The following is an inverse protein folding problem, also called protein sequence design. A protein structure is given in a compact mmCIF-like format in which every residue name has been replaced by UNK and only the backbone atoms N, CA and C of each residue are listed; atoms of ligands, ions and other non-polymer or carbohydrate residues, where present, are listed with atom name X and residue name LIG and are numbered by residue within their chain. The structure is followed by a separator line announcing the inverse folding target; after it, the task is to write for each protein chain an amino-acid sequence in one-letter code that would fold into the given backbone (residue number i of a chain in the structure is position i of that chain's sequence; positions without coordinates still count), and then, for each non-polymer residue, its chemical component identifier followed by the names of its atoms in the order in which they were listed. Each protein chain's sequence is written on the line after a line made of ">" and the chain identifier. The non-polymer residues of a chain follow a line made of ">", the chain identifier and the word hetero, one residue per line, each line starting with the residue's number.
data_IF_344578243058
#
_entry.id   IF_344578243058
#
_cell.length_a   1.000
_cell.length_b   1.000
_cell.length_c   1.000
_cell.angle_alpha   90.00
_cell.angle_beta   90.00
_cell.angle_gamma   90.00
#
_symmetry.space_group_name_H-M   'P 1'
#
loop_
_entity.id
_entity.type
_entity.pdbx_description
1 polymer ?
#
# COMPACT_ATOMS: atom_id res chain seq x y z
N UNK A 1 -3.67 -13.41 1.99
CA UNK A 1 -3.32 -11.94 2.03
C UNK A 1 -1.66 -11.46 1.52
N UNK A 2 -1.84 -10.55 0.76
CA UNK A 2 -1.20 -10.29 0.38
C UNK A 2 0.07 -8.77 0.61
N UNK A 3 1.32 -8.22 0.37
CA UNK A 3 2.01 -7.48 0.93
C UNK A 3 2.44 -7.14 -0.22
N UNK A 4 2.51 -5.63 -0.76
CA UNK A 4 3.16 -4.94 -1.49
C UNK A 4 2.70 -5.13 -2.77
N UNK A 5 1.46 -5.94 -3.03
CA UNK A 5 0.94 -6.91 -4.32
C UNK A 5 2.09 -8.06 -4.60
N UNK A 6 2.81 -8.72 -3.78
CA UNK A 6 3.77 -9.39 -4.02
C UNK A 6 3.19 -11.06 -3.95
N UNK A 7 3.68 -12.05 -4.00
CA UNK A 7 2.98 -13.28 -4.16
C UNK A 7 3.80 -14.36 -3.25
N UNK A 8 3.36 -14.08 -2.27
CA UNK A 8 3.89 -14.99 -0.52
C UNK A 8 2.90 -16.37 -0.66
N UNK A 9 3.76 -16.97 -0.66
CA UNK A 9 2.77 -18.67 -0.48
C UNK A 9 3.06 -18.80 1.19
N UNK A 10 1.86 -19.68 1.61
CA UNK A 10 2.04 -20.08 3.28
C UNK A 10 1.71 -18.48 4.09
N UNK A 11 2.25 -18.83 5.25
CA UNK A 11 1.56 -17.47 6.43
C UNK A 11 2.76 -16.90 6.44
N UNK A 12 2.59 -15.93 6.85
CA UNK A 12 3.18 -14.45 6.99
C UNK A 12 4.01 -14.41 8.15
N UNK A 13 5.41 -14.18 8.29
CA UNK A 13 6.61 -14.01 9.26
C UNK A 13 5.79 -12.32 10.26
N UNK A 14 5.39 -12.75 11.22
CA UNK A 14 5.37 -11.12 12.27
C UNK A 14 5.82 -10.25 12.19
N UNK A 15 7.42 -10.68 12.07
CA UNK A 15 8.73 -9.86 11.68
C UNK A 15 8.87 -9.19 10.59
N UNK A 16 8.43 -9.92 9.49
CA UNK A 16 8.08 -9.49 8.36
C UNK A 16 6.92 -8.42 7.80
N UNK A 17 5.98 -8.92 8.37
CA UNK A 17 4.82 -7.42 8.52
C UNK A 17 5.19 -6.05 9.07
N UNK A 18 5.87 -6.46 10.23
CA UNK A 18 6.17 -4.82 10.96
C UNK A 18 7.55 -4.04 10.15
N UNK A 19 8.24 -5.17 9.40
CA UNK A 19 9.22 -4.48 8.70
C UNK A 19 9.00 -4.26 7.80
N UNK A 20 8.29 -4.24 6.80
CA UNK A 20 7.32 -3.75 5.63
C UNK A 20 6.54 -2.63 5.95
N UNK A 21 5.99 -2.85 6.88
CA UNK A 21 4.77 -1.52 7.33
C UNK A 21 5.33 0.29 7.48
N UNK A 22 5.35 1.02 6.00
CA UNK A 22 6.12 1.97 6.29
C UNK A 22 4.50 3.28 6.67
N UNK A 23 3.70 2.29 7.17
CA UNK A 23 2.35 3.68 7.28
C UNK A 23 2.82 4.63 8.43
N UNK A 24 3.68 4.44 9.09
CA UNK A 24 4.38 5.65 10.68
C UNK A 24 5.25 6.97 9.65
N UNK A 25 5.37 6.73 8.73
CA UNK A 25 6.07 7.59 8.01
C UNK A 25 5.55 8.37 6.57
N UNK A 26 4.86 7.30 6.11
CA UNK A 26 4.02 7.31 4.75
C UNK A 26 2.65 7.97 4.84
N UNK A 27 2.57 8.09 6.32
CA UNK A 27 1.00 8.49 6.35
C UNK A 27 0.65 9.81 5.85
N UNK A 28 1.94 10.88 5.92
CA UNK A 28 1.72 12.09 4.95
C UNK A 28 1.63 12.27 3.90
N UNK A 29 1.62 10.81 2.94
CA UNK A 29 1.20 11.07 1.49
C UNK A 29 -0.84 10.73 1.15
N UNK A 30 -0.97 10.58 2.14
CA UNK A 30 -2.13 10.58 1.67
C UNK A 30 -2.97 11.46 0.83
N UNK A 31 -2.70 12.54 1.05
CA UNK A 31 -3.15 13.80 0.83
C UNK A 31 -2.83 13.61 -1.32
N UNK A 32 -2.17 13.27 -1.22
CA UNK A 32 -1.78 12.95 -2.66
C UNK A 32 -1.52 11.85 -3.15
N UNK A 33 -1.58 11.12 -2.03
CA UNK A 33 -2.65 10.32 -2.95
C UNK A 33 -4.29 9.89 -3.16
N UNK A 34 -4.95 10.63 -2.89
CA UNK A 34 -6.21 10.86 -3.06
C UNK A 34 -5.88 11.36 -4.58
N UNK A 35 -5.58 12.46 -4.56
CA UNK A 35 -5.76 13.37 -5.55
C UNK A 35 -5.30 12.67 -6.83
N UNK A 36 -4.09 11.25 -6.61
CA UNK A 36 -3.72 10.88 -7.84
C UNK A 36 -5.24 9.44 -7.66
N UNK A 37 -5.85 9.13 -7.00
CA UNK A 37 -7.03 8.44 -7.36
C UNK A 37 -8.01 8.95 -8.15
N UNK A 38 -8.34 9.83 -7.63
CA UNK A 38 -9.25 11.00 -8.33
C UNK A 38 -9.08 11.47 -9.58
N UNK A 39 -7.59 11.32 -10.41
CA UNK A 39 -7.22 11.66 -11.26
C UNK A 39 -7.33 10.17 -12.16
N UNK A 40 -6.92 9.19 -11.45
CA UNK A 40 -6.49 8.13 -12.23
C UNK A 40 -8.48 7.37 -12.70
N UNK A 41 -9.04 7.56 -11.77
CA UNK A 41 -10.69 7.49 -12.21
C UNK A 41 -10.90 8.23 -13.20
N UNK A 42 -10.70 9.28 -13.62
CA UNK A 42 -11.08 10.01 -14.68
C UNK A 42 -10.68 9.53 -15.80
N UNK A 43 -9.35 9.25 -15.48
CA UNK A 43 -8.46 8.42 -16.86
C UNK A 43 -9.38 7.63 -17.60
N UNK A 44 -10.53 6.14 -16.70
CA UNK A 44 -10.58 5.02 -16.97
C UNK A 44 -12.06 5.50 -17.12
N UNK A 45 -12.37 6.72 -17.26
CA UNK A 45 -13.89 6.68 -17.78
C UNK A 45 -13.68 6.96 -19.18
#
# INVERSE_FOLDING_TARGET
>A
DKMLAGRFVGSRDPVMEMLSASITCDQRLSEVDIQASMAYAKALE
#
